data_IF_492757590957
#
_entry.id   IF_492757590957
#
_cell.length_a   1.000
_cell.length_b   1.000
_cell.length_c   1.000
_cell.angle_alpha   90.00
_cell.angle_beta   90.00
_cell.angle_gamma   90.00
#
_symmetry.space_group_name_H-M   'P 1'
#
loop_
_entity.id
_entity.type
_entity.pdbx_description
1 polymer ?
#
# COMPACT_ATOMS: atom_id res chain seq x y z
N UNK A 1 21.89 48.94 31.15
CA UNK A 1 22.03 49.06 29.85
C UNK A 1 22.73 48.29 29.02
N UNK A 2 23.06 47.28 29.61
CA UNK A 2 23.97 46.47 28.84
C UNK A 2 23.32 44.92 28.86
N UNK A 3 22.26 44.68 29.80
CA UNK A 3 21.99 43.37 30.25
C UNK A 3 20.54 42.59 29.64
N UNK A 4 19.79 43.59 28.69
CA UNK A 4 18.31 43.01 28.16
C UNK A 4 18.60 43.06 26.60
N UNK A 5 20.19 43.40 26.22
CA UNK A 5 19.86 42.69 24.68
C UNK A 5 20.32 41.65 24.79
N UNK A 6 21.28 40.66 24.94
CA UNK A 6 21.63 39.23 24.96
C UNK A 6 20.38 38.35 25.07
N UNK A 7 19.64 38.37 26.14
CA UNK A 7 18.25 37.13 26.28
C UNK A 7 17.36 37.73 25.10
N UNK A 8 17.24 38.33 23.95
CA UNK A 8 16.04 38.56 23.06
C UNK A 8 16.87 37.58 21.78
N UNK A 9 18.03 37.30 21.78
CA UNK A 9 19.10 36.85 20.36
C UNK A 9 18.86 35.32 20.70
N UNK A 10 18.67 34.84 21.81
CA UNK A 10 18.31 33.49 22.19
C UNK A 10 17.06 33.05 22.03
N UNK A 11 15.75 33.38 21.19
CA UNK A 11 14.37 32.73 21.00
C UNK A 11 13.99 33.17 19.32
N UNK A 12 14.87 33.57 18.68
CA UNK A 12 15.07 33.40 17.31
C UNK A 12 15.54 32.34 16.76
N UNK A 13 16.08 31.67 17.02
CA UNK A 13 17.13 30.49 16.38
C UNK A 13 16.25 29.32 16.56
N UNK A 14 14.90 29.43 17.29
CA UNK A 14 13.82 27.74 17.25
C UNK A 14 12.88 27.93 15.85
N UNK A 15 12.54 28.57 15.08
CA UNK A 15 11.88 29.51 14.11
C UNK A 15 12.36 28.99 12.50
N UNK A 16 13.23 27.56 12.28
CA UNK A 16 13.62 27.38 10.80
C UNK A 16 13.80 25.73 10.62
N UNK A 17 13.73 24.95 12.13
CA UNK A 17 13.16 23.13 11.20
C UNK A 17 11.73 23.91 10.60
N UNK A 18 11.50 24.61 9.90
CA UNK A 18 10.68 24.19 8.32
C UNK A 18 11.14 23.05 8.50
N UNK A 19 9.85 22.36 8.67
CA UNK A 19 10.20 20.86 7.96
C UNK A 19 9.64 20.99 6.82
N UNK A 20 10.52 20.39 5.65
CA UNK A 20 10.98 20.18 4.27
C UNK A 20 10.10 19.28 4.27
N UNK A 21 8.48 19.50 4.04
CA UNK A 21 7.87 18.45 2.94
C UNK A 21 8.70 18.07 2.21
N UNK A 22 9.46 17.20 2.14
CA UNK A 22 9.82 16.06 1.75
C UNK A 22 8.38 15.47 1.14
N UNK A 23 8.14 15.79 -0.18
CA UNK A 23 6.51 15.09 -0.96
C UNK A 23 7.79 13.77 -1.23
N UNK A 24 7.29 12.91 -0.47
CA UNK A 24 7.57 12.00 -0.09
C UNK A 24 6.93 11.19 -1.29
N UNK A 25 7.44 10.95 -2.35
CA UNK A 25 7.05 10.36 -4.30
C UNK A 25 6.69 8.59 -3.44
N UNK A 26 4.99 8.83 -2.97
CA UNK A 26 4.78 7.74 -2.92
C UNK A 26 5.12 6.18 -4.45
N UNK A 27 5.24 5.37 -4.23
CA UNK A 27 5.87 4.44 -5.32
C UNK A 27 4.39 3.85 -5.97
N UNK A 28 4.76 3.27 -7.31
CA UNK A 28 3.86 2.96 -7.97
C UNK A 28 2.97 3.73 -8.95
N UNK A 29 3.00 5.49 -8.73
CA UNK A 29 2.78 5.89 -9.96
C UNK A 29 3.20 5.67 -11.34
N UNK A 30 4.15 4.63 -11.87
CA UNK A 30 4.36 4.17 -13.33
C UNK A 30 4.69 2.71 -12.41
N UNK A 31 4.20 2.02 -13.05
CA UNK A 31 5.13 0.53 -13.09
C UNK A 31 6.76 0.19 -13.19
N UNK A 32 7.00 -0.09 -12.08
CA UNK A 32 8.81 -0.10 -12.84
C UNK A 32 9.10 -0.71 -13.73
N UNK A 33 10.17 -0.64 -13.89
CA UNK A 33 10.91 -1.18 -15.29
C UNK A 33 10.99 -3.07 -14.96
N UNK A 34 10.96 -3.59 -16.52
CA UNK A 34 10.97 -4.81 -16.07
C UNK A 34 11.98 -5.62 -16.12
N UNK A 35 11.82 -6.64 -15.09
CA UNK A 35 13.19 -7.70 -15.02
C UNK A 35 13.60 -8.29 -16.80
N UNK A 36 15.09 -7.98 -16.43
CA UNK A 36 15.71 -8.72 -17.55
C UNK A 36 15.06 -10.16 -18.37
N UNK A 37 14.59 -11.27 -17.03
CA UNK A 37 14.13 -12.51 -16.99
C UNK A 37 12.91 -12.71 -16.14
N UNK A 38 12.73 -13.73 -17.20
CA UNK A 38 11.66 -14.39 -16.54
C UNK A 38 12.19 -15.64 -15.41
N UNK A 39 12.00 -15.56 -14.00
CA UNK A 39 12.06 -16.12 -13.25
C UNK A 39 10.49 -16.66 -12.21
N UNK A 40 10.23 -17.08 -11.01
CA UNK A 40 9.16 -17.50 -10.54
C UNK A 40 9.31 -16.08 -9.84
N UNK A 41 10.14 -15.72 -9.11
CA UNK A 41 10.37 -14.63 -8.08
C UNK A 41 9.79 -13.34 -9.22
N UNK A 42 10.56 -13.14 -10.12
CA UNK A 42 10.22 -11.83 -11.00
C UNK A 42 8.82 -11.99 -11.32
N UNK A 43 8.01 -13.03 -11.72
CA UNK A 43 6.99 -12.56 -12.44
C UNK A 43 5.98 -12.58 -10.80
N UNK A 44 6.05 -13.25 -9.63
CA UNK A 44 5.45 -12.87 -8.51
C UNK A 44 5.98 -11.52 -8.46
N UNK A 45 7.00 -10.06 -8.61
CA UNK A 45 7.47 -9.44 -8.20
C UNK A 45 6.58 -8.47 -9.74
N UNK A 46 6.27 -8.67 -10.73
CA UNK A 46 5.41 -7.89 -11.79
C UNK A 46 4.14 -8.30 -11.25
N UNK A 47 3.53 -9.27 -10.73
CA UNK A 47 2.37 -9.36 -10.33
C UNK A 47 1.76 -8.17 -9.20
N UNK A 48 2.77 -7.88 -8.06
CA UNK A 48 2.76 -7.38 -6.94
C UNK A 48 3.26 -6.12 -7.34
N UNK A 49 3.65 -5.55 -8.48
CA UNK A 49 3.98 -4.00 -9.20
C UNK A 49 2.54 -3.78 -9.86
N UNK A 50 1.84 -4.96 -10.64
CA UNK A 50 1.04 -4.42 -11.62
C UNK A 50 -0.40 -4.00 -10.35
N UNK A 51 -0.35 -5.21 -9.06
CA UNK A 51 -1.26 -4.61 -8.46
C UNK A 51 -0.66 -3.28 -7.32
N UNK A 52 0.14 -3.02 -7.34
CA UNK A 52 0.75 -1.69 -6.55
C UNK A 52 0.23 -0.45 -7.57
N UNK A 53 0.45 -0.36 -8.99
CA UNK A 53 -0.18 0.56 -9.87
C UNK A 53 -2.06 0.82 -9.66
N UNK A 54 -1.96 -0.55 -9.80
CA UNK A 54 -3.92 -0.67 -9.33
C UNK A 54 -4.52 -0.22 -8.56
N UNK A 55 -3.29 -0.48 -6.94
CA UNK A 55 -3.96 0.17 -6.27
C UNK A 55 -3.86 1.78 -5.77
N UNK A 56 -2.46 2.21 -6.56
CA UNK A 56 -2.13 3.67 -6.57
C UNK A 56 -3.31 4.41 -6.83
N UNK A 57 -3.54 4.28 -8.06
CA UNK A 57 -4.47 5.15 -8.74
C UNK A 57 -5.92 4.99 -8.08
N UNK A 58 -6.18 3.55 -7.96
CA UNK A 58 -7.76 3.54 -7.03
C UNK A 58 -7.47 4.82 -5.82
N UNK A 59 -6.71 4.64 -5.24
CA UNK A 59 -7.15 5.53 -3.80
C UNK A 59 -6.19 6.96 -4.25
N UNK A 60 -5.81 7.21 -5.51
CA UNK A 60 -5.25 8.34 -5.87
C UNK A 60 -6.97 9.61 -5.42
N UNK A 61 -6.52 11.29 -4.88
CA UNK A 61 -7.26 11.81 -4.58
C UNK A 61 -8.80 11.27 -3.97
N UNK A 62 -8.78 10.20 -3.60
CA UNK A 62 -9.66 9.63 -2.03
C UNK A 62 -9.97 10.70 -1.15
N UNK A 63 -10.76 11.26 -0.54
CA UNK A 63 -11.08 12.35 0.85
C UNK A 63 -11.94 11.04 2.08
N UNK A 64 -12.18 11.74 3.16
CA UNK A 64 -12.84 11.65 3.83
C UNK A 64 -13.97 10.81 3.54
N UNK A 65 -15.06 11.79 2.90
CA UNK A 65 -16.02 11.63 2.23
C UNK A 65 -16.38 10.06 1.18
N UNK A 66 -15.51 9.75 0.58
CA UNK A 66 -16.10 8.67 -0.29
C UNK A 66 -15.40 7.46 0.95
N UNK A 67 -14.74 7.65 1.62
CA UNK A 67 -14.53 6.61 2.48
C UNK A 67 -15.71 5.79 2.95
N UNK A 68 -16.85 6.64 3.22
CA UNK A 68 -18.45 5.86 3.95
C UNK A 68 -19.15 5.46 2.97
N UNK A 69 -18.77 5.59 1.69
CA UNK A 69 -19.69 5.48 0.58
C UNK A 69 -19.97 4.14 0.02
N UNK A 70 -21.10 3.59 0.73
CA UNK A 70 -21.63 1.89 0.10
C UNK A 70 -23.19 1.82 -0.56
N UNK A 71 -23.05 1.41 -1.51
CA UNK A 71 -24.06 0.95 -2.26
C UNK A 71 -25.38 0.38 -1.40
N UNK A 72 -25.17 -0.26 -1.12
CA UNK A 72 -26.13 -1.80 0.30
C UNK A 72 -26.06 -1.42 1.77
N UNK A 73 -26.73 -1.50 2.42
CA UNK A 73 -26.33 -1.88 3.76
C UNK A 73 -25.76 -3.54 3.71
N UNK A 74 -25.39 -3.95 3.00
CA UNK A 74 -24.89 -5.52 2.90
C UNK A 74 -23.27 -5.21 2.63
N UNK A 75 -23.01 -3.83 1.75
CA UNK A 75 -21.76 -3.66 1.10
C UNK A 75 -20.78 -3.06 1.90
N UNK A 76 -19.37 -3.21 1.58
CA UNK A 76 -18.34 -2.88 2.57
C UNK A 76 -18.25 -1.34 2.37
N UNK A 77 -18.49 -0.56 3.04
CA UNK A 77 -17.66 0.94 2.88
C UNK A 77 -16.18 0.87 1.98
N UNK A 78 -16.28 1.76 1.17
CA UNK A 78 -14.66 2.40 0.90
C UNK A 78 -13.46 2.24 1.41
N UNK A 79 -13.82 2.19 3.05
CA UNK A 79 -12.77 2.57 4.13
C UNK A 79 -12.72 1.48 4.21
N UNK A 80 -14.05 0.46 4.79
CA UNK A 80 -13.20 -0.91 5.39
C UNK A 80 -12.67 -1.96 4.05
N UNK A 81 -13.15 -1.65 2.89
CA UNK A 81 -12.14 -2.21 1.94
C UNK A 81 -10.21 -1.65 1.40
N UNK A 82 -10.59 -0.11 2.21
CA UNK A 82 -8.81 -0.05 1.98
C UNK A 82 -8.34 -0.95 3.72
N UNK A 83 -8.96 -0.97 4.62
CA UNK A 83 -8.51 -1.70 5.09
C UNK A 83 -8.02 -3.24 5.35
N UNK A 84 -8.74 -3.40 4.49
CA UNK A 84 -8.40 -5.14 4.26
C UNK A 84 -7.62 -5.22 3.36
N UNK A 85 -7.30 -4.31 2.40
CA UNK A 85 -6.51 -4.16 1.30
C UNK A 85 -5.28 -3.83 2.25
N UNK A 86 -5.13 -3.37 3.46
CA UNK A 86 -3.96 -2.69 3.69
C UNK A 86 -3.65 -4.09 4.88
N UNK A 87 -4.69 -4.61 5.20
CA UNK A 87 -3.80 -6.00 5.83
C UNK A 87 -3.55 -7.38 5.19
N UNK A 88 -4.28 -7.10 3.97
CA UNK A 88 -3.60 -7.96 2.96
C UNK A 88 -2.06 -7.70 2.14
N UNK A 89 -1.90 -6.58 1.77
CA UNK A 89 -0.19 -5.60 2.10
C UNK A 89 0.48 -6.13 3.51
N UNK A 90 0.10 -6.50 4.29
CA UNK A 90 1.23 -6.79 5.53
C UNK A 90 1.28 -8.24 5.43
N UNK A 91 0.48 -9.21 5.02
CA UNK A 91 0.54 -10.54 4.35
C UNK A 91 0.94 -10.85 3.55
N UNK A 92 1.23 -9.73 2.65
CA UNK A 92 2.05 -10.25 1.29
C UNK A 92 3.18 -9.83 1.45
N UNK A 93 3.92 -8.54 2.27
CA UNK A 93 5.03 -8.42 2.85
C UNK A 93 5.73 -9.62 3.52
N UNK A 94 5.25 -9.90 4.74
CA UNK A 94 5.43 -10.53 5.77
C UNK A 94 5.85 -12.11 5.25
N UNK A 95 5.23 -12.39 4.15
CA UNK A 95 5.79 -13.20 3.06
C UNK A 95 6.91 -13.91 2.45
N UNK A 96 6.78 -12.23 2.01
CA UNK A 96 8.17 -12.01 1.01
C UNK A 96 9.40 -11.67 1.86
N UNK A 97 8.91 -11.11 2.94
CA UNK A 97 10.35 -11.31 4.05
C UNK A 97 10.58 -12.17 5.25
N UNK A 98 9.34 -13.29 4.93
CA UNK A 98 9.99 -14.22 5.58
C UNK A 98 9.48 -13.99 7.26
N UNK A 99 8.74 -13.48 7.83
CA UNK A 99 7.78 -13.09 8.63
C UNK A 99 6.63 -13.53 9.13
N UNK A 100 6.58 -13.87 10.40
CA UNK A 100 5.17 -13.65 10.88
C UNK A 100 4.16 -13.18 11.19
N UNK A 101 2.47 -13.69 10.36
CA UNK A 101 1.51 -12.57 10.61
C UNK A 101 0.85 -12.94 12.02
N UNK A 102 1.18 -12.13 12.65
CA UNK A 102 0.70 -12.18 14.30
C UNK A 102 -0.66 -11.45 14.29
N UNK A 103 -1.48 -12.56 15.08
CA UNK A 103 -3.05 -12.07 15.39
C UNK A 103 -3.77 -12.42 16.46
N UNK A 104 -4.47 -11.21 17.12
CA UNK A 104 -4.68 -9.88 16.55
C UNK A 104 -3.46 -9.36 16.13
N UNK A 105 -3.42 -8.42 15.60
CA UNK A 105 -2.79 -7.17 15.73
C UNK A 105 -2.29 -6.39 16.91
N UNK A 106 -1.17 -6.76 16.58
CA UNK A 106 -0.53 -5.94 18.38
C UNK A 106 -0.58 -4.68 18.93
N UNK A 107 -1.47 -3.84 17.65
CA UNK A 107 -2.10 -2.29 18.05
C UNK A 107 -3.30 -2.26 17.31
N UNK A 108 -3.65 -1.52 18.12
CA UNK A 108 -4.80 -1.23 17.60
C UNK A 108 -5.11 0.35 17.01
N UNK A 109 -3.72 0.50 16.31
CA UNK A 109 -3.59 1.73 15.60
C UNK A 109 -4.61 2.12 14.46
N UNK A 110 -5.61 3.17 15.07
CA UNK A 110 -6.20 3.91 13.52
C UNK A 110 -5.41 4.68 12.59
N UNK A 111 -5.23 4.11 12.08
CA UNK A 111 -5.18 4.74 10.53
C UNK A 111 -5.52 5.86 9.66
N UNK A 112 -4.86 7.12 9.43
CA UNK A 112 -5.52 7.75 8.50
C UNK A 112 -5.54 7.06 7.24
N UNK A 113 -6.35 7.96 6.41
CA UNK A 113 -6.63 7.51 4.82
C UNK A 113 -5.11 7.34 3.86
N UNK A 114 -4.36 9.07 4.44
CA UNK A 114 -2.96 8.76 3.90
C UNK A 114 -2.12 8.08 4.36
N UNK A 115 -1.92 7.26 5.63
CA UNK A 115 -0.88 6.55 6.28
C UNK A 115 -1.30 4.59 5.67
N UNK A 116 -2.70 4.73 5.81
CA UNK A 116 -2.91 3.35 4.94
C UNK A 116 -2.50 3.16 3.49
N UNK A 117 -2.93 4.20 2.63
CA UNK A 117 -2.47 4.75 1.28
C UNK A 117 -1.14 4.37 1.08
N UNK A 118 -0.31 5.07 2.12
CA UNK A 118 1.25 5.10 2.21
C UNK A 118 1.80 3.49 2.35
N UNK A 119 1.95 3.30 3.68
CA UNK A 119 1.76 2.36 3.91
C UNK A 119 1.22 0.60 3.17
N UNK A 120 0.49 1.13 2.85
CA UNK A 120 -0.12 -0.50 1.77
C UNK A 120 1.03 -0.03 0.77
N UNK A 121 1.15 0.59 0.01
CA UNK A 121 2.08 0.84 -1.23
C UNK A 121 3.37 0.72 -0.81
N UNK A 122 4.02 0.85 0.09
CA UNK A 122 5.56 0.47 0.54
C UNK A 122 5.43 -0.83 0.73
N UNK A 123 4.58 -1.58 1.16
CA UNK A 123 4.86 -2.90 1.18
C UNK A 123 4.55 -3.43 0.24
N UNK A 124 3.66 -3.36 -0.39
CA UNK A 124 4.11 -3.92 -2.14
C UNK A 124 5.31 -3.10 -2.75
N UNK A 125 5.58 -2.37 -2.54
CA UNK A 125 7.35 -2.01 -3.37
C UNK A 125 7.95 -3.37 -2.64
N UNK A 126 8.20 -3.31 -0.87
CA UNK A 126 8.58 -3.60 -0.34
C UNK A 126 9.08 -5.28 -1.21
N UNK A 127 7.73 -5.88 -0.65
CA UNK A 127 7.58 -7.16 -1.54
C UNK A 127 8.37 -7.48 -2.86
N UNK A 128 7.55 -6.62 -3.66
CA UNK A 128 7.91 -6.94 -5.10
C UNK A 128 9.41 -6.72 -5.54
N UNK A 129 10.17 -5.91 -4.51
CA UNK A 129 11.54 -5.81 -4.50
C UNK A 129 12.36 -6.93 -3.90
N UNK A 130 11.83 -7.49 -3.19
CA UNK A 130 12.62 -8.89 -2.20
C UNK A 130 11.74 -10.35 -3.47
N UNK A 131 10.76 -10.59 -3.50
CA UNK A 131 10.34 -11.64 -4.81
C UNK A 131 11.23 -11.53 -6.22
N UNK A 132 12.10 -9.95 -6.66
CA UNK A 132 12.71 -9.88 -7.67
C UNK A 132 13.93 -10.82 -7.65
N UNK A 133 14.52 -10.92 -6.33
CA UNK A 133 15.98 -11.84 -6.30
C UNK A 133 15.48 -13.19 -5.74
N UNK A 134 13.98 -13.69 -5.99
CA UNK A 134 13.61 -14.76 -5.61
C UNK A 134 14.29 -15.55 -6.53
N UNK A 135 14.56 -17.45 -6.54
CA UNK A 135 14.56 -18.01 -7.11
C UNK A 135 13.66 -19.16 -6.76
N UNK A 136 13.41 -19.77 -5.40
CA UNK A 136 12.79 -20.53 -4.96
C UNK A 136 11.85 -20.04 -4.22
N UNK A 137 10.57 -20.17 -4.66
CA UNK A 137 9.40 -19.19 -3.87
C UNK A 137 9.06 -20.54 -2.74
N UNK A 138 9.54 -21.66 -2.58
CA UNK A 138 8.97 -22.25 -1.50
C UNK A 138 9.63 -22.37 -0.35
N UNK A 139 10.39 -21.39 -0.69
CA UNK A 139 10.74 -21.02 1.11
C UNK A 139 9.65 -19.96 1.69
N UNK A 140 9.23 -18.97 0.81
CA UNK A 140 8.42 -18.04 1.41
C UNK A 140 6.71 -18.21 2.14
N UNK A 141 6.83 -19.48 2.68
CA UNK A 141 5.55 -19.81 3.12
C UNK A 141 4.77 -18.72 4.10
N UNK A 142 3.65 -18.58 3.92
CA UNK A 142 2.69 -17.78 5.01
C UNK A 142 2.69 -18.52 6.12
N UNK A 143 2.98 -17.53 7.10
CA UNK A 143 2.69 -17.90 8.45
C UNK A 143 1.74 -17.08 9.30
N UNK A 144 1.18 -17.98 10.12
CA UNK A 144 0.11 -17.32 11.29
C UNK A 144 0.06 -17.63 12.36
N UNK A 145 0.70 -17.06 13.74
CA UNK A 145 0.31 -17.09 14.42
C UNK A 145 -0.85 -16.32 15.52
N UNK A 146 -1.29 -17.18 16.38
CA UNK A 146 -2.72 -16.76 16.69
C UNK A 146 -2.69 -17.75 18.15
N UNK A 147 -2.66 -16.89 19.52
CA UNK A 147 -2.82 -17.65 20.70
C UNK A 147 -2.05 -18.68 20.96
N UNK A 148 -0.86 -18.32 20.45
CA UNK A 148 0.24 -19.42 20.78
C UNK A 148 0.53 -20.98 19.65
N UNK A 149 -1.01 -20.47 18.64
CA UNK A 149 -0.80 -21.70 17.86
C UNK A 149 -0.57 -21.27 16.13
N UNK A 150 0.62 -21.97 15.79
CA UNK A 150 1.22 -21.47 14.17
C UNK A 150 0.39 -22.04 13.09
N UNK A 151 0.10 -21.94 12.35
CA UNK A 151 -0.65 -22.35 11.05
C UNK A 151 0.67 -21.82 9.91
N UNK A 152 1.18 -22.43 8.92
CA UNK A 152 1.91 -22.66 7.98
C UNK A 152 1.13 -22.84 6.48
N UNK A 153 1.33 -21.95 5.42
CA UNK A 153 0.86 -22.52 3.92
C UNK A 153 1.44 -22.30 3.26
N UNK A 154 1.72 -23.07 1.90
CA UNK A 154 2.99 -23.06 0.73
C UNK A 154 2.46 -21.67 0.31
N UNK A 155 3.33 -21.48 -0.67
CA UNK A 155 3.65 -19.80 -0.92
C UNK A 155 1.96 -19.80 -2.35
N UNK A 156 1.70 -20.93 -2.68
CA UNK A 156 0.33 -21.02 -3.69
C UNK A 156 -0.32 -20.28 -3.08
N UNK A 157 -0.78 -20.33 -1.48
CA UNK A 157 -1.84 -19.72 -0.91
C UNK A 157 -1.70 -18.05 -0.89
N UNK A 158 -0.73 -17.41 -1.30
CA UNK A 158 0.26 -16.14 -1.22
C UNK A 158 -0.65 -15.33 -2.38
N UNK A 159 -0.75 -16.58 -3.37
CA UNK A 159 -1.32 -16.01 -5.16
C UNK A 159 -3.02 -16.18 -4.96
N UNK A 160 -3.39 -17.26 -4.97
CA UNK A 160 -5.00 -17.24 -4.71
C UNK A 160 -5.38 -16.59 -3.42
N UNK A 161 -4.90 -15.98 -2.67
CA UNK A 161 -5.61 -15.61 -1.45
C UNK A 161 -5.37 -13.85 -1.43
N UNK A 162 -4.24 -13.36 -0.51
CA UNK A 162 -3.45 -12.41 -0.55
C UNK A 162 -3.29 -11.30 -1.81
N UNK A 163 -3.05 -12.00 -2.63
CA UNK A 163 -2.49 -11.12 -4.15
C UNK A 163 -3.69 -11.19 -4.94
N UNK A 164 -4.22 -12.27 -5.11
CA UNK A 164 -5.28 -11.99 -6.26
C UNK A 164 -7.07 -10.97 -5.54
N UNK A 165 -6.62 -11.49 -4.30
CA UNK A 165 -7.91 -10.94 -3.30
C UNK A 165 -7.46 -9.32 -3.41
N UNK A 166 -6.82 -8.87 -3.38
CA UNK A 166 -6.38 -7.35 -3.08
C UNK A 166 -5.92 -6.59 -4.94
N UNK A 167 -5.90 -7.41 -5.79
CA UNK A 167 -6.27 -6.91 -7.36
C UNK A 167 -7.98 -6.95 -7.01
N UNK A 168 -8.98 -7.84 -6.58
CA UNK A 168 -10.02 -8.39 -6.65
C UNK A 168 -10.55 -6.75 -5.91
N UNK A 169 -10.26 -6.49 -4.67
CA UNK A 169 -11.01 -4.82 -4.05
C UNK A 169 -10.49 -4.04 -4.55
N UNK A 170 -9.10 -4.11 -4.83
CA UNK A 170 -8.74 -2.83 -5.78
C UNK A 170 -9.60 -1.97 -6.56
N UNK A 171 -10.88 -3.31 -7.61
CA UNK A 171 -11.36 -2.80 -8.49
C UNK A 171 -13.06 -2.67 -7.77
N UNK A 172 -12.92 -3.02 -6.57
CA UNK A 172 -14.01 -2.67 -5.83
C UNK A 172 -13.98 -1.42 -5.56
N UNK A 173 -12.95 -0.65 -5.22
CA UNK A 173 -12.73 0.66 -5.06
C UNK A 173 -12.72 1.24 -6.18
N UNK A 174 -12.50 1.18 -7.16
CA UNK A 174 -12.72 1.85 -8.45
C UNK A 174 -13.94 2.04 -8.37
N UNK A 175 -14.98 1.29 -8.90
CA UNK A 175 -16.46 1.45 -8.69
C UNK A 175 -17.32 2.15 -8.15
N UNK A 176 -17.12 1.76 -6.66
CA UNK A 176 -17.32 2.35 -5.78
C UNK A 176 -17.11 4.02 -5.66
N UNK A 177 -16.16 4.53 -5.89
CA UNK A 177 -15.39 5.96 -6.17
C UNK A 177 -16.25 6.50 -6.88
N UNK A 178 -16.49 5.54 -8.58
CA UNK A 178 -17.06 6.34 -9.35
C UNK A 178 -18.76 6.89 -8.97
N UNK A 179 -19.00 5.87 -8.69
CA UNK A 179 -20.99 5.79 -7.84
C UNK A 179 -20.23 6.57 -6.91
N UNK A 180 -19.93 6.95 -6.14
CA UNK A 180 -19.39 8.48 -4.64
C UNK A 180 -19.39 9.78 -5.57
N UNK A 181 -19.53 9.48 -7.11
CA UNK A 181 -19.14 10.68 -8.04
C UNK A 181 -17.92 11.10 -8.00
N UNK A 182 -16.32 10.18 -7.40
CA UNK A 182 -15.17 10.86 -7.73
C UNK A 182 -14.51 9.57 -8.48
N UNK A 183 -14.25 9.33 -9.80
CA UNK A 183 -14.08 8.43 -10.88
C UNK A 183 -12.50 8.56 -10.07
N UNK A 184 -11.65 7.35 -10.98
CA UNK A 184 -10.11 7.62 -11.19
C UNK A 184 -9.95 8.73 -12.28
N UNK A 185 -8.44 9.48 -11.72
CA UNK A 185 -8.18 10.26 -12.95
C UNK A 185 -7.95 9.21 -14.49
N UNK A 186 -8.56 10.10 -15.52
CA UNK A 186 -8.44 10.01 -16.69
C UNK A 186 -6.65 9.23 -16.86
N UNK A 187 -6.71 8.47 -18.21
CA UNK A 187 -5.65 8.44 -18.54
C UNK A 187 -4.71 7.51 -17.90
N UNK A 188 -5.03 6.56 -17.20
CA UNK A 188 -4.47 5.47 -16.00
C UNK A 188 -4.41 4.43 -17.43
N UNK A 189 -3.06 3.84 -17.93
CA UNK A 189 -3.06 2.78 -18.75
C UNK A 189 -2.78 1.51 -18.00
N UNK A 190 -3.02 0.21 -17.64
CA UNK A 190 -3.30 -0.45 -16.97
C UNK A 190 -2.13 -1.75 -17.31
N UNK A 191 -1.88 -1.46 -18.46
CA UNK A 191 -1.41 -2.45 -20.01
C UNK A 191 0.04 -1.84 -19.86
N UNK A 192 0.09 -0.82 -20.20
CA UNK A 192 1.54 0.28 -20.18
C UNK A 192 1.95 -0.02 -18.68
N UNK A 193 0.88 0.28 -17.95
CA UNK A 193 1.74 0.82 -16.20
C UNK A 193 1.95 2.31 -15.89
N UNK A 194 1.63 3.11 -16.81
CA UNK A 194 1.87 4.62 -16.89
C UNK A 194 0.19 5.21 -17.27
N UNK A 195 0.34 6.27 -16.65
CA UNK A 195 -0.04 7.35 -17.08
C UNK A 195 -0.27 8.78 -17.70
N UNK A 196 -1.35 8.63 -18.90
CA UNK A 196 -0.60 9.66 -20.20
C UNK A 196 -1.50 10.83 -19.63
N UNK A 197 -1.02 11.77 -19.54
CA UNK A 197 -2.14 12.96 -19.39
C UNK A 197 -3.31 12.84 -20.75
N UNK A 198 -4.89 12.86 -20.77
CA UNK A 198 -5.50 13.08 -22.12
C UNK A 198 -4.70 14.59 -22.88
N UNK A 199 -4.97 14.34 -23.88
CA UNK A 199 -4.73 15.00 -25.13
C UNK A 199 -5.93 16.25 -25.11
#
# INVERSE_FOLDING_TARGET
MKLICTTCCLLILTACFSQKDTTMTLPYKTIPAMPDSYTPGTVVARMIDGLGFRYYWATEELNKEDLTYQPSKDTRTIGAILDHLHGLSEVIYNAAAKEVNIRPAASNETLTLQEKRKRTLVNLKKASTIYSEVTNLQEHTTIFSSRGETTAFPFWNQINGPIEDAVWHAGQVVILRRAAGNPIPKGVNVFLGTRTNPK
#
